data_IF_142738869705
#
_entry.id   IF_142738869705
#
_cell.length_a   1.000
_cell.length_b   1.000
_cell.length_c   1.000
_cell.angle_alpha   90.00
_cell.angle_beta   90.00
_cell.angle_gamma   90.00
#
_symmetry.space_group_name_H-M   'P 1'
#
loop_
_entity.id
_entity.type
_entity.pdbx_description
1 polymer ?
#
# COMPACT_ATOMS: atom_id res chain seq x y z
N UNK A 1 -8.25 -16.50 -14.34
CA UNK A 1 -8.06 -15.64 -14.92
C UNK A 1 -8.40 -14.11 -15.05
N UNK A 2 -8.24 -13.59 -14.36
CA UNK A 2 -9.27 -12.06 -13.85
C UNK A 2 -9.01 -11.39 -15.28
N UNK A 3 -10.33 -10.69 -15.86
CA UNK A 3 -10.00 -9.78 -17.22
C UNK A 3 -9.25 -8.52 -16.69
N UNK A 4 -8.78 -7.73 -17.46
CA UNK A 4 -7.68 -6.18 -17.02
C UNK A 4 -8.79 -5.95 -16.73
N UNK A 5 -9.86 -5.71 -17.04
CA UNK A 5 -11.58 -4.90 -17.23
C UNK A 5 -11.72 -4.56 -15.66
N UNK A 6 -11.36 -5.83 -15.14
CA UNK A 6 -11.57 -6.06 -13.40
C UNK A 6 -10.95 -5.12 -12.45
N UNK A 7 -9.83 -5.05 -12.58
CA UNK A 7 -8.72 -4.66 -11.58
C UNK A 7 -9.25 -3.25 -11.26
N UNK A 8 -9.54 -2.31 -12.68
CA UNK A 8 -9.40 -1.55 -12.59
C UNK A 8 -10.70 -0.61 -11.00
N UNK A 9 -12.04 -1.45 -11.69
CA UNK A 9 -13.18 -0.87 -10.54
C UNK A 9 -12.52 -1.68 -9.27
N UNK A 10 -11.97 -2.49 -8.70
CA UNK A 10 -11.36 -3.21 -7.28
C UNK A 10 -10.36 -2.23 -6.85
N UNK A 11 -9.30 -1.40 -7.39
CA UNK A 11 -8.75 -0.53 -6.95
C UNK A 11 -9.03 0.67 -6.58
N UNK A 12 -9.93 1.29 -7.13
CA UNK A 12 -10.70 2.70 -6.67
C UNK A 12 -11.63 2.29 -5.32
N UNK A 13 -12.09 1.20 -5.00
CA UNK A 13 -12.81 0.85 -3.83
C UNK A 13 -11.69 0.74 -2.71
N UNK A 14 -10.67 -0.17 -3.11
CA UNK A 14 -9.70 -0.18 -1.88
C UNK A 14 -8.52 0.83 -1.66
N UNK A 15 -8.74 1.35 -2.23
CA UNK A 15 -8.62 3.25 -1.54
C UNK A 15 -9.47 4.08 -0.56
N UNK A 16 -10.87 3.50 -0.84
CA UNK A 16 -11.81 4.53 -0.08
C UNK A 16 -11.53 2.94 1.74
N UNK A 17 -11.98 4.10 2.93
CA UNK A 17 -12.39 3.09 3.81
C UNK A 17 -13.02 1.43 3.82
N UNK A 18 -12.27 0.83 4.65
CA UNK A 18 -13.37 -0.29 4.56
C UNK A 18 -14.26 -0.63 4.92
N UNK A 19 -15.43 -1.08 4.01
CA UNK A 19 -17.00 -0.96 4.77
C UNK A 19 -17.15 -1.55 5.96
N UNK A 20 -17.02 -2.58 6.15
CA UNK A 20 -16.70 -3.28 7.67
C UNK A 20 -15.64 -2.60 9.15
N UNK A 21 -15.30 -1.25 8.53
CA UNK A 21 -13.98 -1.23 9.30
C UNK A 21 -15.28 -0.33 10.57
N UNK A 22 -15.90 0.19 10.40
CA UNK A 22 -16.89 0.86 11.50
C UNK A 22 -17.76 -0.39 12.33
N UNK A 23 -17.85 -1.14 11.74
CA UNK A 23 -18.26 -2.27 12.69
C UNK A 23 -17.70 -3.21 13.48
N UNK A 24 -16.72 -3.63 12.88
CA UNK A 24 -15.34 -4.24 13.57
C UNK A 24 -14.60 -3.93 14.30
N UNK A 25 -14.38 -2.31 14.36
CA UNK A 25 -13.97 -1.43 15.60
C UNK A 25 -14.85 -1.11 16.71
N UNK A 26 -15.98 -1.10 16.56
CA UNK A 26 -17.57 -0.84 17.79
C UNK A 26 -17.34 -2.20 18.09
N UNK A 27 -17.64 -3.25 17.70
CA UNK A 27 -17.37 -5.08 17.81
C UNK A 27 -15.76 -5.57 19.16
N UNK A 28 -15.14 -4.62 19.06
CA UNK A 28 -13.47 -4.83 19.23
C UNK A 28 -13.23 -5.63 18.78
N UNK A 29 -13.05 -5.99 17.12
CA UNK A 29 -12.51 -6.57 16.55
C UNK A 29 -11.26 -6.70 16.27
N UNK A 30 -11.43 -5.59 16.00
CA UNK A 30 -9.83 -4.50 15.20
C UNK A 30 -8.89 -4.67 16.39
N UNK A 31 -9.59 -4.48 17.79
CA UNK A 31 -8.61 -4.14 19.05
C UNK A 31 -8.04 -6.05 19.43
N UNK A 32 -9.21 -6.66 19.14
CA UNK A 32 -8.82 -8.36 19.94
C UNK A 32 -8.00 -9.02 18.55
N UNK A 33 -7.98 -8.38 17.26
CA UNK A 33 -7.11 -9.13 16.07
C UNK A 33 -5.53 -8.53 16.26
N UNK A 34 -5.57 -6.92 17.16
CA UNK A 34 -4.44 -6.66 17.42
C UNK A 34 -3.91 -7.14 18.42
N UNK A 35 -4.63 -7.04 19.66
CA UNK A 35 -3.83 -7.86 20.76
C UNK A 35 -3.56 -9.14 20.79
N UNK A 36 -4.15 -9.82 20.28
CA UNK A 36 -3.84 -11.38 20.52
C UNK A 36 -3.26 -11.85 19.40
N UNK A 37 -3.30 -11.54 18.02
CA UNK A 37 -2.81 -12.01 16.90
C UNK A 37 -1.99 -11.12 16.36
N UNK A 38 -1.39 -9.79 16.37
CA UNK A 38 -0.55 -9.14 15.77
C UNK A 38 0.59 -8.65 16.85
N UNK A 39 0.33 -8.49 18.41
CA UNK A 39 1.70 -8.34 19.20
C UNK A 39 1.87 -9.67 19.77
N UNK A 40 0.65 -10.20 20.44
CA UNK A 40 0.59 -11.39 21.24
C UNK A 40 0.88 -12.90 20.37
N UNK A 41 0.69 -12.81 19.28
CA UNK A 41 0.28 -14.03 18.06
C UNK A 41 1.69 -15.53 18.45
N UNK A 42 1.10 -16.66 18.73
CA UNK A 42 2.20 -17.74 19.30
C UNK A 42 3.05 -17.65 18.22
N UNK A 43 2.83 -17.72 17.11
CA UNK A 43 3.62 -17.57 15.42
C UNK A 43 3.92 -16.18 14.57
N UNK A 44 4.96 -16.42 13.47
CA UNK A 44 4.97 -15.52 12.80
C UNK A 44 3.90 -15.29 11.75
N UNK A 45 3.09 -16.65 11.29
CA UNK A 45 1.93 -16.77 10.68
C UNK A 45 1.11 -15.86 11.20
N UNK A 46 0.70 -16.22 12.25
CA UNK A 46 -0.38 -15.55 13.05
C UNK A 46 -0.27 -14.00 12.89
N UNK A 47 1.05 -13.50 13.39
CA UNK A 47 0.88 -11.93 13.24
C UNK A 47 1.30 -11.44 12.07
N UNK A 48 2.10 -12.40 10.80
CA UNK A 48 1.55 -11.71 9.56
C UNK A 48 0.23 -11.93 8.96
N UNK A 49 -0.54 -12.80 8.90
CA UNK A 49 -1.83 -12.96 8.80
C UNK A 49 -2.50 -11.76 9.21
N UNK A 50 -2.17 -11.31 10.91
CA UNK A 50 -3.31 -10.30 11.50
C UNK A 50 -2.92 -8.69 10.85
N UNK A 51 -1.52 -8.71 10.30
CA UNK A 51 -1.05 -7.73 9.86
C UNK A 51 -1.73 -7.37 8.64
N UNK A 52 -1.78 -8.68 7.47
CA UNK A 52 -3.22 -8.35 6.72
C UNK A 52 -4.01 -8.45 6.38
N UNK A 53 -4.73 -9.00 7.32
CA UNK A 53 -6.02 -8.33 8.14
C UNK A 53 -6.58 -6.88 8.43
N UNK A 54 -5.70 -6.67 9.36
CA UNK A 54 -5.96 -5.36 9.67
C UNK A 54 -5.11 -4.04 8.79
N UNK A 55 -4.12 -4.72 8.18
CA UNK A 55 -4.06 -3.71 6.90
C UNK A 55 -5.35 -3.67 6.02
N UNK A 56 -6.05 -4.21 5.90
CA UNK A 56 -7.06 -4.20 4.66
C UNK A 56 -8.47 -3.60 5.47
N UNK A 57 -8.24 -3.96 6.89
CA UNK A 57 -9.52 -3.12 7.46
C UNK A 57 -9.39 -1.62 8.33
N UNK A 58 -7.82 -1.19 8.06
CA UNK A 58 -7.37 0.13 8.04
C UNK A 58 -6.78 0.53 7.49
N UNK A 59 -7.08 0.49 5.78
CA UNK A 59 -7.01 1.24 4.97
C UNK A 59 -7.77 2.29 4.61
N UNK A 60 -6.84 3.92 4.40
CA UNK A 60 -7.64 4.91 4.91
C UNK A 60 -8.41 5.56 6.14
N UNK A 61 -7.49 4.93 6.87
CA UNK A 61 -7.58 5.35 7.54
C UNK A 61 -6.32 6.15 9.14
N UNK A 62 -6.49 6.97 9.90
CA UNK A 62 -5.21 7.01 10.77
C UNK A 62 -5.31 5.86 12.29
N UNK A 63 -4.13 5.47 11.64
CA UNK A 63 -3.94 4.06 12.54
C UNK A 63 -3.21 4.82 13.58
N UNK A 64 -3.49 4.39 14.99
CA UNK A 64 -2.81 4.33 16.00
C UNK A 64 -0.86 3.94 15.84
N UNK A 65 -0.21 4.75 16.56
CA UNK A 65 1.31 4.62 16.07
C UNK A 65 1.71 3.12 16.35
N UNK A 66 1.53 2.66 17.66
CA UNK A 66 1.83 1.52 17.97
C UNK A 66 1.51 0.13 16.80
N UNK A 67 0.23 0.00 16.31
CA UNK A 67 -0.43 -0.58 15.97
C UNK A 67 0.30 -0.48 13.95
N UNK A 68 0.20 0.53 13.53
CA UNK A 68 0.90 1.04 12.25
C UNK A 68 2.29 0.30 11.81
N UNK A 69 3.26 1.15 13.24
CA UNK A 69 4.53 0.38 13.22
C UNK A 69 4.12 -1.23 12.91
N UNK A 70 3.26 -1.80 13.71
CA UNK A 70 3.29 -3.34 13.37
C UNK A 70 2.64 -3.80 12.40
N UNK A 71 2.08 -3.54 11.82
CA UNK A 71 1.46 -3.86 10.53
C UNK A 71 2.30 -3.73 9.60
N UNK A 72 2.98 -2.49 9.25
CA UNK A 72 4.02 -1.89 8.53
C UNK A 72 5.15 -2.79 8.06
N UNK A 73 6.00 -2.75 9.40
CA UNK A 73 6.99 -3.97 10.07
C UNK A 73 6.44 -5.35 9.22
N UNK A 74 5.41 -5.70 9.52
CA UNK A 74 4.86 -7.21 9.10
C UNK A 74 4.84 -7.40 7.56
N UNK A 75 4.15 -6.40 7.46
CA UNK A 75 4.12 -6.41 5.41
C UNK A 75 5.35 -6.08 4.85
N UNK A 76 5.80 -5.35 5.39
CA UNK A 76 7.45 -4.98 4.12
C UNK A 76 8.13 -6.35 4.55
N UNK A 77 8.24 -7.01 5.62
CA UNK A 77 8.65 -8.37 5.64
C UNK A 77 8.41 -9.27 4.68
N UNK A 78 7.00 -9.80 4.68
CA UNK A 78 6.30 -10.23 3.62
C UNK A 78 6.62 -9.77 1.84
N UNK A 79 6.75 -8.66 1.70
CA UNK A 79 7.43 -8.20 0.50
C UNK A 79 8.48 -8.34 0.20
N UNK A 80 9.52 -8.24 1.23
CA UNK A 80 11.11 -7.96 0.98
C UNK A 80 11.19 -9.65 0.78
N UNK A 81 11.23 -10.70 1.94
CA UNK A 81 11.22 -11.78 2.34
C UNK A 81 10.73 -12.50 0.68
N UNK A 82 9.73 -12.41 0.01
CA UNK A 82 8.86 -12.66 -0.71
C UNK A 82 8.56 -14.13 -0.21
N UNK A 83 8.32 -14.74 1.17
CA UNK A 83 8.27 -15.71 1.90
C UNK A 83 6.57 -15.52 2.63
N UNK A 84 5.86 -16.31 2.31
CA UNK A 84 4.52 -16.42 2.42
C UNK A 84 3.70 -16.85 1.77
N UNK A 85 2.24 -17.26 2.30
CA UNK A 85 1.32 -17.37 1.21
C UNK A 85 0.93 -16.24 0.09
N UNK A 86 0.80 -14.83 0.45
CA UNK A 86 0.01 -13.81 -0.04
C UNK A 86 1.37 -13.26 -1.26
N UNK A 87 0.89 -13.26 -2.11
CA UNK A 87 1.41 -12.69 -3.66
C UNK A 87 1.86 -11.35 -3.03
N UNK A 88 3.23 -10.95 -3.31
CA UNK A 88 3.73 -9.69 -3.29
C UNK A 88 2.99 -8.39 -3.59
N UNK A 89 2.12 -8.73 -5.31
CA UNK A 89 1.21 -7.56 -5.83
C UNK A 89 -0.18 -7.29 -4.79
N UNK A 90 -0.46 -8.27 -4.23
CA UNK A 90 -1.36 -7.88 -3.24
C UNK A 90 -1.64 -7.41 -2.04
N UNK A 91 0.22 -7.84 -1.39
CA UNK A 91 0.53 -7.04 -0.22
C UNK A 91 0.44 -5.30 -0.42
N UNK A 92 1.55 -5.21 -1.91
CA UNK A 92 1.51 -3.85 -2.32
C UNK A 92 0.08 -3.11 -2.24
N UNK A 93 -0.46 -3.94 -2.68
CA UNK A 93 -2.41 -3.38 -2.95
C UNK A 93 -2.50 -2.83 -1.29
N UNK A 94 -2.53 -3.57 -0.43
CA UNK A 94 -2.58 -3.39 0.84
C UNK A 94 -1.79 -1.78 1.22
N UNK A 95 -0.79 -2.40 1.15
CA UNK A 95 0.40 -0.88 1.03
C UNK A 95 0.33 0.26 0.26
N UNK A 96 -0.70 0.34 -0.71
CA UNK A 96 -1.26 1.44 -1.44
C UNK A 96 -2.49 1.85 -0.25
N UNK A 97 -3.72 0.95 0.07
CA UNK A 97 -4.78 1.41 0.69
C UNK A 97 -4.08 2.21 1.92
N UNK A 98 -2.98 1.88 2.77
CA UNK A 98 -2.46 2.29 3.92
C UNK A 98 -2.01 3.43 3.76
N UNK A 99 -1.44 3.95 2.33
CA UNK A 99 -0.67 4.90 1.82
C UNK A 99 -1.33 6.34 1.36
N UNK A 100 -2.73 6.11 1.34
CA UNK A 100 -3.72 6.80 1.51
C UNK A 100 -3.71 8.12 2.61
N UNK A 101 -3.07 7.89 3.65
CA UNK A 101 -3.47 8.50 4.64
C UNK A 101 -1.66 8.93 5.31
N UNK A 102 -1.24 10.04 4.86
CA UNK A 102 -0.20 11.05 5.62
C UNK A 102 0.64 10.76 6.48
N UNK A 103 0.02 10.06 7.85
CA UNK A 103 0.09 9.61 8.99
C UNK A 103 1.15 8.29 9.10
N UNK A 104 1.13 7.78 7.52
CA UNK A 104 1.82 6.27 7.51
C UNK A 104 2.62 6.33 6.80
N UNK A 105 2.80 7.34 6.01
CA UNK A 105 3.98 7.26 4.89
C UNK A 105 5.50 7.27 5.68
N UNK A 106 5.62 8.10 6.87
CA UNK A 106 6.93 7.82 7.18
C UNK A 106 7.61 6.02 7.72
N UNK A 107 6.23 5.76 8.34
CA UNK A 107 6.62 4.18 8.71
C UNK A 107 7.06 3.65 7.42
N UNK A 108 5.91 3.46 6.49
CA UNK A 108 5.93 3.18 4.40
C UNK A 108 7.18 3.37 3.90
N UNK A 109 7.87 4.08 3.97
CA UNK A 109 9.07 4.90 3.79
C UNK A 109 10.64 4.46 4.30
N UNK A 110 10.43 4.33 5.56
CA UNK A 110 11.40 3.77 6.69
C UNK A 110 12.22 2.46 5.92
N UNK A 111 13.35 2.79 6.24
CA UNK A 111 13.88 0.81 6.03
C UNK A 111 14.25 0.94 4.68
N UNK A 112 14.62 2.13 3.77
CA UNK A 112 14.52 2.20 1.92
C UNK A 112 14.00 1.56 1.74
N UNK A 113 12.99 1.34 2.26
CA UNK A 113 11.33 0.38 1.15
C UNK A 113 10.88 1.53 -0.07
N UNK A 114 11.54 2.45 -0.40
CA UNK A 114 11.15 3.07 -1.31
C UNK A 114 12.05 2.33 -2.56
N UNK A 115 13.59 2.24 -2.42
CA UNK A 115 14.20 1.64 -3.31
C UNK A 115 13.75 0.25 -3.19
N UNK A 116 13.71 -0.88 -1.97
CA UNK A 116 12.61 -1.74 -2.52
C UNK A 116 11.92 -2.50 -3.83
N UNK A 117 10.91 -0.58 -3.40
CA UNK A 117 9.67 -0.58 -4.28
C UNK A 117 10.03 -0.69 -6.13
N UNK A 118 11.24 -0.14 -5.73
CA UNK A 118 11.58 0.58 -7.47
C UNK A 118 12.06 -1.12 -7.96
N UNK A 119 13.06 -1.81 -7.19
CA UNK A 119 13.46 -2.64 -7.63
C UNK A 119 12.60 -3.77 -8.27
N UNK A 120 10.75 -4.32 -7.01
CA UNK A 120 9.87 -4.62 -7.95
C UNK A 120 9.07 -3.79 -9.44
N UNK A 121 9.31 -2.69 -9.38
CA UNK A 121 9.01 -2.55 -10.82
C UNK A 121 9.72 -2.84 -11.86
N UNK A 122 10.96 -3.67 -11.76
CA UNK A 122 11.92 -3.97 -12.87
C UNK A 122 11.43 -5.41 -13.00
N UNK A 123 10.70 -6.30 -12.41
CA UNK A 123 10.17 -7.19 -12.30
C UNK A 123 9.27 -7.79 -13.94
N UNK A 124 9.53 -8.70 -14.19
CA UNK A 124 8.44 -9.05 -15.55
C UNK A 124 6.91 -8.91 -15.29
N UNK A 125 6.98 -9.27 -14.19
CA UNK A 125 5.30 -9.49 -13.46
C UNK A 125 4.35 -7.75 -13.31
N UNK A 126 3.47 -7.54 -14.49
CA UNK A 126 3.01 -6.69 -14.67
C UNK A 126 1.80 -6.21 -13.42
N UNK A 127 1.53 -7.20 -12.64
CA UNK A 127 0.45 -6.64 -11.57
C UNK A 127 0.99 -6.41 -9.91
N UNK A 128 2.23 -6.90 -10.18
CA UNK A 128 3.38 -6.67 -9.23
C UNK A 128 3.95 -4.95 -9.65
N UNK A 129 4.52 -4.91 -10.91
CA UNK A 129 5.11 -3.67 -11.32
C UNK A 129 3.88 -2.48 -11.03
N UNK A 130 2.78 -2.70 -11.64
CA UNK A 130 0.92 -1.83 -11.22
C UNK A 130 1.18 -1.34 -10.25
N UNK A 131 0.83 -2.32 -8.88
CA UNK A 131 1.15 -2.09 -7.55
C UNK A 131 2.08 -1.38 -7.16
N UNK A 132 2.88 -1.63 -6.95
CA UNK A 132 4.94 -1.00 -7.04
C UNK A 132 4.63 0.35 -7.36
N UNK A 133 4.23 0.59 -8.46
CA UNK A 133 3.82 2.31 -9.27
C UNK A 133 2.96 2.86 -8.39
N UNK A 134 1.83 2.15 -8.37
CA UNK A 134 0.59 3.13 -7.63
C UNK A 134 1.03 3.26 -5.71
N UNK A 135 1.71 2.38 -5.60
CA UNK A 135 2.18 2.31 -4.56
C UNK A 135 3.03 3.72 -4.08
N UNK A 136 4.23 4.06 -4.76
CA UNK A 136 4.92 4.96 -5.15
C UNK A 136 4.37 6.40 -5.08
N UNK A 137 3.37 5.83 -6.23
CA UNK A 137 2.30 7.34 -6.49
C UNK A 137 1.34 8.08 -5.65
N UNK A 138 1.17 7.23 -4.46
CA UNK A 138 0.31 7.45 -3.68
C UNK A 138 1.44 7.72 -2.33
N UNK A 139 2.60 7.56 -2.02
CA UNK A 139 3.17 8.33 -1.27
C UNK A 139 4.00 9.53 -1.78
N UNK A 140 4.31 9.84 -3.30
CA UNK A 140 4.97 10.83 -3.70
C UNK A 140 3.92 11.87 -3.35
N UNK A 141 2.11 11.87 -3.62
CA UNK A 141 1.02 12.63 -3.34
C UNK A 141 0.62 13.24 -2.06
N UNK A 142 1.27 11.98 -0.49
CA UNK A 142 0.31 12.03 0.20
C UNK A 142 1.67 11.96 1.79
N UNK A 143 3.01 11.97 1.00
CA UNK A 143 4.39 12.10 1.79
C UNK A 143 4.94 13.32 2.11
N UNK A 144 4.50 14.38 1.24
CA UNK A 144 5.01 15.66 1.45
C UNK A 144 6.02 16.08 0.55
N UNK A 145 6.34 16.82 0.44
CA UNK A 145 7.65 17.84 -0.43
C UNK A 145 8.74 17.01 -1.24
N UNK A 146 9.59 16.17 0.27
CA UNK A 146 10.81 15.94 0.32
C UNK A 146 10.73 14.69 -0.36
N UNK A 147 9.41 14.09 0.29
CA UNK A 147 9.48 12.39 -0.30
C UNK A 147 9.27 12.60 -1.61
N UNK A 148 8.18 13.08 -2.29
CA UNK A 148 7.83 13.90 -3.61
C UNK A 148 8.84 13.55 -4.40
N UNK A 149 9.87 14.74 -4.02
CA UNK A 149 11.13 14.42 -4.73
C UNK A 149 12.14 13.57 -4.79
N UNK A 150 12.43 13.00 -3.80
CA UNK A 150 13.01 11.65 -3.51
C UNK A 150 12.45 10.73 -5.28
N UNK A 151 11.11 10.39 -4.79
CA UNK A 151 10.98 9.66 -5.14
C UNK A 151 10.96 10.14 -6.62
N UNK A 152 10.47 11.54 -7.32
CA UNK A 152 10.44 12.05 -8.76
C UNK A 152 11.90 11.77 -9.46
N UNK A 153 13.19 12.44 -8.22
CA UNK A 153 14.81 11.77 -8.64
C UNK A 153 14.69 10.06 -9.04
N UNK A 154 14.34 9.29 -7.75
CA UNK A 154 14.61 7.86 -7.91
C UNK A 154 13.91 7.32 -8.87
N UNK A 155 12.94 7.53 -9.73
CA UNK A 155 12.25 6.51 -10.76
C UNK A 155 12.06 7.48 -11.72
N UNK A 156 12.13 8.69 -11.96
CA UNK A 156 11.83 9.49 -12.97
C UNK A 156 10.67 10.45 -12.93
N UNK A 157 9.82 11.14 -13.37
CA UNK A 157 8.38 11.77 -13.32
C UNK A 157 7.49 11.20 -14.43
N UNK A 158 8.31 10.13 -15.55
CA UNK A 158 7.19 9.90 -16.93
C UNK A 158 7.17 8.94 -16.46
N UNK A 159 7.82 7.85 -15.41
CA UNK A 159 7.50 6.61 -15.34
C UNK A 159 6.02 6.29 -14.60
N UNK A 160 5.63 7.24 -14.30
CA UNK A 160 3.72 6.73 -13.78
C UNK A 160 3.12 6.63 -14.40
N UNK A 161 3.31 7.76 -16.40
CA UNK A 161 2.91 7.27 -17.48
C UNK A 161 2.66 6.09 -17.82
N UNK A 162 3.21 4.63 -17.45
CA UNK A 162 2.81 3.94 -17.68
C UNK A 162 1.58 2.73 -16.92
N UNK A 163 1.45 3.45 -15.82
CA UNK A 163 -0.31 3.28 -15.36
C UNK A 163 -1.42 3.68 -15.82
N UNK A 164 -1.31 4.75 -17.06
CA UNK A 164 -2.21 5.06 -18.09
C UNK A 164 -2.84 4.09 -19.02
N UNK A 165 -3.65 4.22 -19.51
CA UNK A 165 -4.65 2.95 -19.92
C UNK A 165 -4.96 2.29 -19.07
N UNK A 166 -5.05 2.09 -17.69
CA UNK A 166 -6.37 1.34 -16.88
C UNK A 166 -7.17 2.01 -16.54
N UNK A 167 -8.68 1.36 -16.63
CA UNK A 167 -9.40 2.05 -17.11
C UNK A 167 -10.32 3.03 -15.46
N UNK A 168 -9.24 2.79 -14.44
CA UNK A 168 -9.76 3.84 -13.58
C UNK A 168 -9.03 5.37 -13.90
N UNK A 169 -10.10 6.44 -13.93
CA UNK A 169 -10.24 7.70 -14.34
C UNK A 169 -9.03 8.39 -13.29
N UNK A 170 -9.87 8.06 -12.10
CA UNK A 170 -9.30 8.83 -10.94
C UNK A 170 -7.69 8.70 -10.18
N UNK A 171 -6.93 7.23 -11.23
CA UNK A 171 -5.80 7.21 -11.30
C UNK A 171 -5.16 7.89 -12.23
N UNK A 172 -5.85 7.79 -13.27
CA UNK A 172 -5.53 8.75 -14.81
C UNK A 172 -4.85 10.41 -14.03
N UNK A 173 -6.21 11.14 -13.37
CA UNK A 173 -6.29 11.92 -13.22
C UNK A 173 -4.75 12.12 -12.20
N UNK A 174 -4.82 11.18 -11.29
CA UNK A 174 -3.65 11.65 -9.87
C UNK A 174 -1.94 11.26 -10.94
N UNK A 175 -1.87 9.95 -11.75
CA UNK A 175 -1.13 10.34 -12.16
C UNK A 175 -0.70 11.55 -13.21
N UNK A 176 -1.87 12.43 -13.72
CA UNK A 176 -0.97 13.42 -14.80
C UNK A 176 -0.92 15.09 -13.48
N UNK A 177 -1.68 15.07 -12.67
CA UNK A 177 -1.45 15.85 -11.39
C UNK A 177 -0.13 15.72 -11.24
N UNK A 178 0.74 14.64 -11.01
CA UNK A 178 2.19 14.60 -10.13
C UNK A 178 3.47 14.46 -11.61
N UNK A 179 2.78 14.34 -12.63
CA UNK A 179 3.31 14.46 -14.29
C UNK A 179 3.69 15.77 -14.50
N UNK A 180 2.40 16.54 -14.31
CA UNK A 180 2.40 18.47 -14.86
C UNK A 180 2.20 19.07 -14.16
N UNK A 181 2.81 18.89 -12.60
CA UNK A 181 3.00 19.95 -11.75
C UNK A 181 4.58 20.18 -11.93
N UNK A 182 5.14 20.38 -13.03
CA UNK A 182 6.54 20.88 -13.14
C UNK A 182 6.15 22.54 -13.31
N UNK A 183 6.35 23.05 -12.73
CA UNK A 183 6.77 24.64 -12.52
C UNK A 183 7.59 24.56 -11.25
#
# INVERSE_FOLDING_TARGET
MGDILDSGENRKDERKPHPLFESMRRDGVIYLVNQNCLLHGETEDIKQNAAVVLGILLRAQDIQPTIRQSIIKHLKKLIIENAGYYNVGYLLDIMCGLAVKQSNISEIVSDNFIETTVKLIEQQNEYIKSNALELLLNIAQNGGSDIEKEIKTTIGNLKFLELIGDSNFTLNEQILQVVMKCK
#
